data_IF_295560723604
#
_entry.id   IF_295560723604
#
_cell.length_a   1.000
_cell.length_b   1.000
_cell.length_c   1.000
_cell.angle_alpha   90.00
_cell.angle_beta   90.00
_cell.angle_gamma   90.00
#
_symmetry.space_group_name_H-M   'P 1'
#
loop_
_entity.id
_entity.type
_entity.pdbx_description
1 polymer ?
#
# COMPACT_ATOMS: atom_id res chain seq x y z
N UNK A 1 -6.59 -6.41 18.79
CA UNK A 1 -5.74 -5.60 18.20
C UNK A 1 -6.81 -5.81 16.79
N UNK A 2 -7.08 -3.99 16.15
CA UNK A 2 -7.84 -3.48 15.20
C UNK A 2 -6.98 -3.48 13.90
N UNK A 3 -7.54 -3.94 12.47
CA UNK A 3 -7.31 -3.57 11.17
C UNK A 3 -6.37 -2.05 10.80
N UNK A 4 -6.63 -1.11 11.46
CA UNK A 4 -6.48 0.36 11.49
C UNK A 4 -4.89 0.10 12.12
N UNK A 5 -4.95 -0.58 12.67
CA UNK A 5 -3.23 -0.48 13.74
C UNK A 5 -2.28 -1.63 12.62
N UNK A 6 -2.79 -2.82 12.18
CA UNK A 6 -2.17 -3.73 11.30
C UNK A 6 -1.81 -2.85 9.46
N UNK A 7 -2.63 -2.16 9.32
CA UNK A 7 -2.13 -0.87 8.25
C UNK A 7 -1.24 -0.13 8.89
N UNK A 8 -1.27 0.65 10.21
CA UNK A 8 -0.52 1.59 10.17
C UNK A 8 0.89 0.90 10.41
N UNK A 9 0.98 -0.39 10.94
CA UNK A 9 2.25 -1.11 11.24
C UNK A 9 2.85 -1.87 9.61
N UNK A 10 2.28 -1.79 8.74
CA UNK A 10 2.21 -1.88 7.36
C UNK A 10 2.66 -0.94 6.54
N UNK A 11 2.29 0.53 6.51
CA UNK A 11 2.84 1.55 6.37
C UNK A 11 4.06 1.52 7.23
N UNK A 12 4.28 2.23 8.04
CA UNK A 12 5.69 2.01 9.12
C UNK A 12 6.68 1.19 8.38
N UNK A 13 6.14 -0.14 8.05
CA UNK A 13 7.40 -1.27 7.35
C UNK A 13 7.68 -0.77 6.19
N UNK A 14 6.77 -0.50 5.09
CA UNK A 14 7.17 -0.38 4.18
C UNK A 14 8.03 1.38 3.87
N UNK A 15 7.80 2.34 4.75
CA UNK A 15 8.18 3.14 4.37
C UNK A 15 9.75 3.40 4.01
N UNK A 16 10.66 3.84 2.89
CA UNK A 16 11.99 4.59 3.19
C UNK A 16 12.35 3.14 2.30
N UNK A 17 12.13 1.72 2.19
CA UNK A 17 12.35 0.89 1.54
C UNK A 17 11.81 0.57 0.37
N UNK A 18 11.14 1.46 -0.57
CA UNK A 18 10.90 1.07 -1.87
C UNK A 18 11.18 2.41 -2.57
N UNK A 19 11.03 2.36 -3.93
CA UNK A 19 11.14 3.83 -4.60
C UNK A 19 10.02 4.88 -4.67
N UNK A 20 9.06 4.49 -3.76
CA UNK A 20 8.04 5.33 -3.31
C UNK A 20 8.60 5.98 -1.88
N UNK A 21 9.82 5.91 -1.84
CA UNK A 21 10.20 6.75 -0.45
C UNK A 21 9.78 6.80 0.96
N UNK A 22 9.41 8.16 1.42
CA UNK A 22 8.34 7.99 2.29
C UNK A 22 7.01 8.10 1.98
N UNK A 23 6.32 7.87 0.67
CA UNK A 23 5.18 8.64 0.16
C UNK A 23 4.55 7.09 -0.09
N UNK A 24 4.22 7.09 1.44
CA UNK A 24 3.24 5.31 2.02
C UNK A 24 1.70 5.92 2.90
N UNK A 25 0.91 6.01 2.04
CA UNK A 25 -0.35 6.26 3.03
C UNK A 25 -0.87 5.77 3.33
N UNK A 26 -2.19 5.81 4.60
CA UNK A 26 -3.31 5.13 4.74
C UNK A 26 -4.27 6.04 4.05
N UNK A 27 -5.72 5.58 3.90
CA UNK A 27 -7.02 6.61 3.32
C UNK A 27 -6.94 7.15 4.44
N UNK A 28 -6.75 8.88 3.86
CA UNK A 28 -7.13 9.96 4.75
C UNK A 28 -5.72 10.63 4.95
N UNK A 29 -4.60 9.76 4.87
CA UNK A 29 -3.08 10.50 4.78
C UNK A 29 -2.62 11.16 3.73
N UNK A 30 -3.01 10.02 1.96
CA UNK A 30 -3.10 11.04 0.99
C UNK A 30 -3.41 12.23 0.90
N UNK A 31 -2.33 13.39 0.73
CA UNK A 31 -3.00 14.52 0.39
C UNK A 31 -3.74 14.77 -1.09
N UNK A 32 -4.73 15.53 -1.30
CA UNK A 32 -5.41 15.41 -2.58
C UNK A 32 -5.27 16.10 -3.67
N UNK A 33 -3.78 16.73 -3.18
CA UNK A 33 -3.19 17.74 -4.09
C UNK A 33 -1.55 17.25 -4.54
N UNK A 34 -0.97 15.89 -4.11
CA UNK A 34 0.13 15.75 -4.46
C UNK A 34 0.17 14.53 -5.80
N UNK A 35 0.44 15.40 -6.60
CA UNK A 35 1.19 14.76 -8.02
C UNK A 35 2.28 13.66 -7.99
N UNK A 36 2.71 14.34 -6.34
CA UNK A 36 4.37 13.01 -6.85
C UNK A 36 4.13 11.59 -6.76
N UNK A 37 4.20 10.96 -7.41
CA UNK A 37 4.48 9.84 -7.63
C UNK A 37 6.42 9.45 -7.93
N UNK A 38 6.36 8.35 -7.47
CA UNK A 38 6.12 6.83 -6.98
C UNK A 38 5.37 6.97 -5.79
N UNK A 39 4.26 6.71 -5.40
CA UNK A 39 3.25 6.32 -4.10
C UNK A 39 2.73 5.12 -3.71
N UNK A 40 2.70 4.76 -2.52
CA UNK A 40 1.57 3.42 -2.11
C UNK A 40 0.50 3.87 -1.08
N UNK A 41 -0.19 3.70 -1.48
CA UNK A 41 -1.51 3.50 -0.43
C UNK A 41 -1.76 2.30 -0.23
N UNK A 42 -1.50 2.44 1.33
CA UNK A 42 -1.89 1.07 2.28
C UNK A 42 -3.89 1.37 2.67
N UNK A 43 -4.74 0.26 2.47
CA UNK A 43 -6.02 0.34 2.37
C UNK A 43 -6.18 -1.08 3.55
N UNK A 44 -7.42 -0.68 4.21
CA UNK A 44 -8.07 -2.23 4.92
C UNK A 44 -9.04 -2.13 4.06
N UNK A 45 -9.76 -3.44 2.85
CA UNK A 45 -10.85 -3.75 2.47
C UNK A 45 -11.81 -4.32 3.01
N UNK A 46 -11.26 -5.31 4.00
CA UNK A 46 -11.87 -6.41 4.37
C UNK A 46 -11.77 -6.57 5.77
N UNK A 47 -12.90 -6.96 6.79
CA UNK A 47 -12.03 -6.92 7.96
C UNK A 47 -13.76 -7.92 8.70
N UNK A 48 -13.35 -9.08 9.23
CA UNK A 48 -14.40 -10.50 10.08
C UNK A 48 -14.03 -10.38 10.99
N UNK A 49 -14.53 -10.35 12.18
CA UNK A 49 -14.83 -10.84 13.15
C UNK A 49 -15.65 -12.03 13.81
N UNK A 50 -14.81 -12.86 14.41
CA UNK A 50 -15.34 -14.19 14.76
C UNK A 50 -15.20 -14.36 16.56
N UNK A 51 -16.74 -13.77 17.11
CA UNK A 51 -16.73 -13.98 18.50
C UNK A 51 -16.57 -15.48 19.30
N UNK A 52 -15.29 -15.34 20.40
CA UNK A 52 -15.41 -16.18 21.07
C UNK A 52 -16.25 -16.98 22.34
N UNK A 53 -17.48 -16.20 22.19
CA UNK A 53 -18.56 -16.81 23.32
C UNK A 53 -19.21 -15.33 23.92
N UNK A 54 -20.09 -16.07 25.05
CA UNK A 54 -20.46 -14.86 25.30
C UNK A 54 -20.58 -13.72 26.54
N UNK A 55 -18.96 -14.65 27.02
CA UNK A 55 -19.06 -13.95 28.45
C UNK A 55 -17.57 -12.66 28.64
N UNK A 56 -17.01 -12.71 27.10
CA UNK A 56 -16.42 -11.94 27.14
C UNK A 56 -16.28 -11.57 25.89
N UNK A 57 -15.82 -9.69 25.43
CA UNK A 57 -15.79 -9.19 24.11
C UNK A 57 -13.86 -9.60 23.43
N UNK A 58 -14.25 -10.68 23.41
CA UNK A 58 -12.97 -12.07 22.79
C UNK A 58 -13.48 -12.14 21.04
N UNK A 59 -12.68 -11.86 20.32
CA UNK A 59 -12.77 -12.12 18.91
C UNK A 59 -11.39 -12.78 18.11
N UNK A 60 -11.73 -13.89 16.75
CA UNK A 60 -10.40 -14.11 16.41
C UNK A 60 -11.10 -12.85 15.21
N UNK A 61 -9.86 -11.90 14.39
CA UNK A 61 -10.15 -11.11 13.38
C UNK A 61 -9.23 -11.16 12.12
N UNK A 62 -10.10 -11.75 11.08
CA UNK A 62 -9.85 -11.96 9.96
C UNK A 62 -9.27 -10.52 8.98
N UNK A 63 -8.52 -10.20 8.47
CA UNK A 63 -8.76 -8.64 7.82
C UNK A 63 -7.58 -8.58 6.52
N UNK A 64 -7.70 -8.62 5.47
CA UNK A 64 -7.25 -7.69 4.30
C UNK A 64 -6.59 -6.66 3.93
N UNK A 65 -5.22 -6.60 4.26
CA UNK A 65 -4.87 -5.30 3.71
C UNK A 65 -4.67 -5.32 2.14
N UNK A 66 -4.97 -4.62 1.42
CA UNK A 66 -4.90 -3.86 -0.06
C UNK A 66 -3.47 -2.88 0.09
N UNK A 67 -2.13 -3.34 -0.86
CA UNK A 67 -1.32 -1.88 -0.77
C UNK A 67 -1.28 -1.96 -2.35
N UNK A 68 -1.46 -1.13 -2.51
CA UNK A 68 -1.52 -0.08 -3.95
C UNK A 68 -0.21 0.81 -4.50
N UNK A 69 0.66 0.05 -5.07
CA UNK A 69 1.34 1.17 -5.95
C UNK A 69 0.80 1.67 -6.86
N UNK A 70 1.29 3.43 -7.02
CA UNK A 70 0.96 4.11 -8.04
C UNK A 70 2.57 4.83 -9.06
N UNK A 71 2.68 4.70 -10.16
CA UNK A 71 3.75 5.42 -10.48
C UNK A 71 3.79 5.85 -12.04
N UNK A 72 4.07 6.76 -12.44
CA UNK A 72 4.07 7.49 -13.58
C UNK A 72 5.91 7.62 -14.25
N UNK A 73 5.77 7.32 -15.48
CA UNK A 73 6.97 6.98 -16.69
C UNK A 73 6.23 7.95 -18.02
N UNK A 74 7.42 8.46 -18.19
CA UNK A 74 7.11 9.38 -19.53
C UNK A 74 8.00 8.46 -20.67
N UNK A 75 7.84 9.01 -21.57
CA UNK A 75 8.12 7.97 -23.29
C UNK A 75 9.20 8.37 -23.31
N UNK A 76 10.29 7.45 -23.84
CA UNK A 76 11.99 8.30 -24.30
C UNK A 76 11.76 9.38 -25.23
N UNK A 77 12.43 10.01 -25.65
CA UNK A 77 12.91 11.10 -26.73
C UNK A 77 12.42 10.40 -27.85
N UNK A 78 13.21 9.22 -28.16
CA UNK A 78 12.75 8.32 -29.65
C UNK A 78 11.79 7.30 -29.58
N UNK A 79 11.06 6.84 -27.93
CA UNK A 79 10.74 5.54 -28.12
C UNK A 79 9.34 5.28 -27.59
N UNK A 80 8.09 5.45 -27.85
CA UNK A 80 6.99 4.64 -26.84
C UNK A 80 7.00 4.10 -26.06
N UNK A 81 7.64 3.61 -25.02
CA UNK A 81 8.00 2.89 -24.12
C UNK A 81 7.48 3.53 -22.36
N UNK A 82 7.03 4.45 -22.23
CA UNK A 82 7.04 4.76 -20.86
C UNK A 82 5.55 3.80 -20.36
N UNK A 83 4.74 3.39 -21.18
CA UNK A 83 4.00 2.56 -20.33
C UNK A 83 4.68 0.82 -19.99
N UNK A 84 6.12 0.73 -20.74
CA UNK A 84 6.87 -0.50 -20.09
C UNK A 84 7.61 -0.14 -19.05
N UNK A 85 7.92 0.83 -19.52
CA UNK A 85 9.03 1.72 -18.44
C UNK A 85 8.49 1.82 -16.88
N UNK A 86 6.94 2.02 -16.48
CA UNK A 86 5.98 1.83 -15.61
C UNK A 86 6.00 0.43 -14.97
N UNK A 87 5.68 -0.83 -15.70
CA UNK A 87 5.14 -2.11 -15.86
C UNK A 87 6.73 -2.76 -14.71
N UNK A 88 7.55 -2.06 -14.97
CA UNK A 88 9.21 -3.05 -15.03
C UNK A 88 8.99 -1.97 -13.54
N UNK A 89 9.15 -0.99 -13.24
CA UNK A 89 9.14 -0.26 -12.10
C UNK A 89 7.97 -0.76 -10.92
N UNK A 90 6.82 -1.04 -11.45
CA UNK A 90 5.65 -1.42 -10.87
C UNK A 90 6.29 -3.39 -9.99
N UNK A 91 6.43 -3.68 -11.12
CA UNK A 91 7.22 -5.23 -10.51
C UNK A 91 8.52 -5.32 -9.99
N UNK A 92 9.28 -4.67 -9.77
CA UNK A 92 10.01 -3.54 -8.73
C UNK A 92 10.10 -3.48 -7.57
N UNK A 93 8.65 -2.40 -7.39
CA UNK A 93 7.82 -1.95 -6.29
C UNK A 93 7.61 -3.43 -5.69
N UNK A 94 7.30 -3.95 -6.31
CA UNK A 94 5.97 -4.95 -5.49
C UNK A 94 7.56 -6.39 -4.90
N UNK A 95 8.47 -6.09 -5.91
CA UNK A 95 9.65 -7.24 -4.83
C UNK A 95 9.96 -6.37 -3.88
N UNK A 96 10.27 -5.33 -3.85
CA UNK A 96 10.62 -4.09 -2.31
C UNK A 96 9.84 -4.12 -1.36
N UNK A 97 8.38 -4.59 -1.80
CA UNK A 97 7.66 -4.05 -0.74
C UNK A 97 7.35 -5.79 0.25
N UNK A 98 7.57 -6.66 -0.48
CA UNK A 98 7.91 -8.42 -0.60
C UNK A 98 8.69 -8.54 0.74
N UNK A 99 10.37 -7.90 0.73
CA UNK A 99 11.12 -8.19 1.42
C UNK A 99 11.38 -7.76 2.54
#
# INVERSE_FOLDING_TARGET
>A
MNSARLRELAVQAIRGKTLAGHRVYSPRDWATRSQDYPLILVQTVYEEKFSKGRNAPQFDTVTTLQIAARLEELDGELDDDGAMKVQLNLERMKEEIER
#
